data_IF_792483939142
#
_entry.id   IF_792483939142
#
_cell.length_a   1.000
_cell.length_b   1.000
_cell.length_c   1.000
_cell.angle_alpha   90.00
_cell.angle_beta   90.00
_cell.angle_gamma   90.00
#
_symmetry.space_group_name_H-M   'P 1'
#
loop_
_entity.id
_entity.type
_entity.pdbx_description
1 polymer ?
#
# COMPACT_ATOMS: atom_id res chain seq x y z
N UNK A 1 42.58 -32.86 7.97
CA UNK A 1 42.99 -31.65 7.72
C UNK A 1 41.98 -31.17 6.70
N UNK A 2 42.23 -31.61 5.26
CA UNK A 2 41.64 -31.50 4.15
C UNK A 2 39.97 -31.62 3.83
N UNK A 3 39.27 -32.26 4.65
CA UNK A 3 37.52 -32.08 4.51
C UNK A 3 37.66 -31.44 5.86
N UNK A 4 37.99 -30.99 6.47
CA UNK A 4 37.63 -29.72 7.80
C UNK A 4 37.53 -28.83 6.64
N UNK A 5 38.74 -28.59 5.79
CA UNK A 5 39.03 -27.19 4.86
C UNK A 5 38.00 -27.10 4.14
N UNK A 6 37.59 -28.54 3.34
CA UNK A 6 36.09 -28.58 2.66
C UNK A 6 35.12 -27.54 3.11
N UNK A 7 34.63 -28.68 4.32
CA UNK A 7 33.38 -28.32 4.95
C UNK A 7 33.54 -26.55 5.56
N UNK A 8 34.46 -26.16 5.68
CA UNK A 8 34.76 -24.47 6.11
C UNK A 8 34.51 -23.87 5.25
N UNK A 9 35.05 -24.01 3.88
CA UNK A 9 34.47 -23.49 2.69
C UNK A 9 33.43 -23.12 2.22
N UNK A 10 33.13 -24.59 2.46
CA UNK A 10 31.22 -24.69 2.05
C UNK A 10 30.29 -23.89 2.81
N UNK A 11 30.62 -23.69 4.21
CA UNK A 11 30.02 -23.03 4.96
C UNK A 11 29.91 -21.70 4.61
N UNK A 12 31.39 -20.97 4.62
CA UNK A 12 31.75 -19.37 4.58
C UNK A 12 30.90 -19.26 2.67
N UNK A 13 30.94 -20.00 1.93
CA UNK A 13 30.03 -20.05 0.73
C UNK A 13 28.79 -19.88 0.95
N UNK A 14 28.14 -20.53 1.59
CA UNK A 14 26.70 -20.32 2.29
C UNK A 14 26.72 -18.97 2.32
N UNK A 15 27.41 -18.63 3.76
CA UNK A 15 26.89 -17.49 4.71
C UNK A 15 27.09 -16.57 3.36
N UNK A 16 28.03 -16.46 2.88
CA UNK A 16 28.36 -15.04 1.57
C UNK A 16 27.05 -15.05 0.63
N UNK A 17 26.55 -15.74 0.40
CA UNK A 17 25.31 -16.78 -0.31
C UNK A 17 24.33 -15.53 0.22
N UNK A 18 24.35 -16.43 1.67
CA UNK A 18 22.80 -15.79 2.67
C UNK A 18 23.22 -14.25 2.14
N UNK A 19 24.25 -13.79 2.43
CA UNK A 19 23.97 -12.19 2.68
C UNK A 19 23.78 -11.26 1.26
N UNK A 20 24.14 -12.45 0.23
CA UNK A 20 23.83 -11.32 -1.03
C UNK A 20 22.84 -11.20 -1.01
N UNK A 21 21.85 -12.50 -1.23
CA UNK A 21 20.66 -12.86 -1.76
C UNK A 21 19.61 -12.21 -0.66
N UNK A 22 19.73 -12.30 0.88
CA UNK A 22 19.10 -11.19 1.81
C UNK A 22 19.34 -9.53 1.48
N UNK A 23 20.42 -9.08 0.80
CA UNK A 23 20.74 -7.83 0.43
C UNK A 23 19.88 -7.42 -0.90
N UNK A 24 20.08 -8.17 -1.44
CA UNK A 24 18.86 -8.62 -3.03
C UNK A 24 17.52 -8.15 -2.43
N UNK A 25 16.96 -9.39 -1.69
CA UNK A 25 15.35 -9.28 -0.63
C UNK A 25 15.19 -8.19 -0.85
N UNK A 26 16.14 -7.27 0.30
CA UNK A 26 16.11 -6.28 0.94
C UNK A 26 15.70 -4.86 0.20
N UNK A 27 16.81 -5.07 -0.93
CA UNK A 27 16.90 -4.17 -2.10
C UNK A 27 15.28 -4.22 -3.50
N UNK A 28 14.66 -5.35 -3.55
CA UNK A 28 13.59 -5.52 -4.17
C UNK A 28 12.49 -4.56 -3.24
N UNK A 29 12.46 -4.84 -2.10
CA UNK A 29 11.40 -4.00 -1.12
C UNK A 29 11.61 -2.67 -1.53
N UNK A 30 12.69 -2.23 -1.28
CA UNK A 30 13.12 -0.44 -1.04
C UNK A 30 13.43 0.12 -2.18
N UNK A 31 13.63 -0.75 -3.15
CA UNK A 31 13.91 0.23 -4.99
C UNK A 31 12.88 -0.87 -5.88
N UNK A 32 11.64 -0.95 -5.76
CA UNK A 32 10.60 -2.16 -6.74
C UNK A 32 11.07 -1.23 -8.19
N UNK A 33 10.95 -2.36 -8.95
CA UNK A 33 10.66 -2.16 -10.22
C UNK A 33 9.15 -1.42 -10.90
N UNK A 34 9.55 -0.12 -10.91
CA UNK A 34 7.74 0.60 -10.83
C UNK A 34 7.42 0.49 -12.75
N UNK A 35 5.95 0.05 -12.72
CA UNK A 35 5.80 0.11 -13.96
C UNK A 35 5.16 1.72 -14.40
N UNK A 36 5.44 2.36 -15.73
CA UNK A 36 5.06 3.58 -15.84
C UNK A 36 3.61 3.35 -16.17
N UNK A 37 2.95 4.72 -16.08
CA UNK A 37 1.80 4.88 -16.63
C UNK A 37 0.89 4.41 -17.87
N UNK A 38 1.64 4.41 -19.36
CA UNK A 38 0.85 3.64 -19.82
C UNK A 38 0.82 2.44 -19.87
N UNK A 39 2.62 1.85 -19.19
CA UNK A 39 1.84 0.01 -18.72
C UNK A 39 0.60 -0.33 -17.66
N UNK A 40 0.64 0.51 -16.65
CA UNK A 40 -0.39 0.36 -15.79
C UNK A 40 -1.77 0.71 -16.28
N UNK A 41 -2.24 1.62 -17.58
CA UNK A 41 -3.31 1.24 -18.16
C UNK A 41 -3.14 0.22 -18.54
N UNK A 42 -2.69 0.44 -20.24
CA UNK A 42 -2.81 -1.16 -20.69
C UNK A 42 -2.74 -2.63 -19.94
N UNK A 43 -2.11 -2.32 -19.16
CA UNK A 43 -2.67 -3.77 -18.07
C UNK A 43 -4.30 -3.68 -17.23
N UNK A 44 -4.62 -2.95 -16.72
CA UNK A 44 -5.92 -2.69 -16.33
C UNK A 44 -6.91 -2.39 -17.54
N UNK A 45 -6.58 -2.34 -18.56
CA UNK A 45 -7.61 -2.55 -19.19
C UNK A 45 -7.57 -4.02 -19.90
N UNK A 46 -6.71 -4.68 -20.24
CA UNK A 46 -6.21 -6.25 -20.27
C UNK A 46 -7.46 -7.12 -19.23
N UNK A 47 -6.91 -6.60 -18.47
CA UNK A 47 -7.97 -6.98 -16.64
C UNK A 47 -9.71 -6.42 -16.46
N UNK A 48 -10.15 -5.54 -18.16
CA UNK A 48 -11.23 -5.38 -17.88
C UNK A 48 -11.69 -4.32 -17.31
N UNK A 49 -10.47 -3.65 -16.24
CA UNK A 49 -11.05 -2.71 -15.26
C UNK A 49 -11.36 -1.34 -15.77
N UNK A 50 -11.52 -1.28 -17.06
CA UNK A 50 -11.63 -0.22 -17.69
C UNK A 50 -11.00 -0.24 -18.85
N UNK A 51 -11.34 0.60 -20.10
CA UNK A 51 -10.84 0.39 -21.15
C UNK A 51 -10.41 1.90 -21.46
N UNK A 52 -9.22 2.32 -22.52
CA UNK A 52 -8.43 3.07 -22.77
C UNK A 52 -9.58 4.34 -22.65
N UNK A 53 -10.04 4.21 -23.64
CA UNK A 53 -11.16 5.14 -24.82
C UNK A 53 -12.07 5.86 -23.29
N UNK A 54 -12.29 4.69 -22.40
CA UNK A 54 -13.17 5.26 -21.43
C UNK A 54 -12.36 6.23 -20.72
N UNK A 55 -10.91 5.86 -19.87
CA UNK A 55 -10.36 6.46 -19.35
C UNK A 55 -9.80 8.29 -20.29
N UNK A 56 -9.87 8.01 -21.12
CA UNK A 56 -9.33 9.34 -21.96
C UNK A 56 -10.72 9.95 -21.81
N UNK A 57 -11.87 10.16 -22.25
CA UNK A 57 -13.27 10.49 -22.40
C UNK A 57 -13.48 11.02 -20.95
N UNK A 58 -13.77 9.70 -20.19
CA UNK A 58 -14.57 10.33 -18.57
C UNK A 58 -13.66 10.59 -17.71
N UNK A 59 -12.27 10.02 -17.51
CA UNK A 59 -11.37 10.21 -16.25
C UNK A 59 -10.71 11.53 -16.54
N UNK A 60 -11.51 12.72 -15.80
CA UNK A 60 -10.60 13.71 -15.61
C UNK A 60 -9.83 14.16 -14.43
N UNK A 61 -9.15 14.14 -14.31
CA UNK A 61 -7.96 13.72 -13.39
C UNK A 61 -6.98 15.23 -13.30
N UNK A 62 -7.10 16.08 -12.20
CA UNK A 62 -6.91 17.68 -11.95
C UNK A 62 -5.40 17.37 -11.22
N UNK A 63 -3.99 17.05 -11.80
CA UNK A 63 -2.79 16.99 -11.27
C UNK A 63 -2.20 17.70 -10.21
N UNK A 64 -1.82 17.59 -8.81
CA UNK A 64 -1.40 18.56 -8.28
C UNK A 64 -0.13 17.75 -7.27
N UNK A 65 0.75 18.58 -6.71
CA UNK A 65 1.86 18.26 -6.05
C UNK A 65 2.10 18.49 -4.70
N UNK A 66 2.22 17.63 -3.37
CA UNK A 66 2.65 18.13 -1.84
C UNK A 66 3.75 17.44 -2.00
N UNK A 67 4.30 18.15 -1.10
CA UNK A 67 5.75 18.52 0.15
C UNK A 67 5.59 17.71 0.39
N UNK A 68 6.08 16.32 0.80
CA UNK A 68 6.18 15.79 1.95
C UNK A 68 7.39 15.93 2.82
N UNK A 69 6.71 15.69 4.44
CA UNK A 69 7.26 16.05 5.35
C UNK A 69 9.21 15.49 5.55
N UNK A 70 9.03 14.53 4.38
CA UNK A 70 10.47 13.33 4.34
C UNK A 70 11.45 14.45 3.37
N UNK A 71 10.75 15.30 2.41
CA UNK A 71 12.00 16.09 1.11
C UNK A 71 11.66 15.46 0.03
N UNK A 72 10.62 14.44 -0.57
CA UNK A 72 10.36 14.62 -1.90
C UNK A 72 8.62 15.36 -1.86
N UNK A 73 8.55 15.39 -3.46
CA UNK A 73 6.87 15.64 -4.00
C UNK A 73 6.39 14.21 -3.82
N UNK A 74 4.97 14.42 -3.61
CA UNK A 74 4.23 13.59 -3.62
C UNK A 74 3.35 14.46 -5.25
N UNK A 75 3.31 13.09 -6.34
CA UNK A 75 2.75 13.54 -7.40
C UNK A 75 1.13 13.03 -7.10
N UNK A 76 0.39 13.69 -7.11
CA UNK A 76 -1.56 13.74 -6.59
C UNK A 76 -2.34 14.39 -7.75
N UNK A 77 -3.32 13.37 -7.41
CA UNK A 77 -4.43 13.99 -8.60
C UNK A 77 -5.64 13.90 -8.11
N UNK A 78 -7.08 14.67 -8.19
CA UNK A 78 -8.29 15.06 -7.64
C UNK A 78 -8.76 14.32 -9.13
N UNK A 79 -9.68 13.29 -8.76
CA UNK A 79 -10.97 13.34 -9.64
C UNK A 79 -12.60 13.80 -8.99
N UNK A 80 -12.72 15.43 -9.62
CA UNK A 80 -13.77 16.03 -8.72
C UNK A 80 -14.82 14.93 -9.04
N UNK A 81 -16.13 15.20 -8.20
CA UNK A 81 -16.92 14.46 -8.48
C UNK A 81 -18.24 15.65 -9.07
N UNK A 82 -18.42 14.37 -10.05
CA UNK A 82 -20.03 15.53 -10.97
C UNK A 82 -20.55 16.42 -10.29
N UNK A 83 -20.89 17.57 -11.13
CA UNK A 83 -21.50 18.73 -10.75
C UNK A 83 -22.86 18.66 -10.29
N UNK A 84 -23.46 19.49 -9.48
CA UNK A 84 -24.85 19.39 -8.79
C UNK A 84 -25.00 18.03 -8.05
N UNK A 85 -24.13 17.33 -7.53
CA UNK A 85 -24.00 16.20 -6.29
C UNK A 85 -23.74 17.06 -5.32
N UNK A 86 -24.97 16.94 -3.96
CA UNK A 86 -25.01 17.05 -2.86
C UNK A 86 -25.80 15.90 -2.06
N UNK A 87 -25.20 15.84 -0.46
CA UNK A 87 -25.68 14.99 0.69
C UNK A 87 -26.41 14.87 1.41
N UNK A 88 -27.55 14.84 2.09
CA UNK A 88 -28.32 15.33 3.04
C UNK A 88 -28.03 16.52 3.94
N UNK A 89 -27.15 15.93 4.47
CA UNK A 89 -26.14 16.12 5.38
C UNK A 89 -25.24 17.69 4.94
N UNK A 90 -25.28 17.98 3.95
CA UNK A 90 -24.30 19.05 3.28
C UNK A 90 -22.84 19.19 2.91
N UNK A 91 -22.19 17.53 3.40
CA UNK A 91 -20.79 17.79 3.61
C UNK A 91 -20.23 17.13 2.60
N UNK A 92 -18.77 17.16 2.16
CA UNK A 92 -18.38 16.90 0.83
C UNK A 92 -17.81 15.47 1.40
N UNK A 93 -17.97 14.61 0.69
CA UNK A 93 -17.97 12.80 0.33
C UNK A 93 -16.13 13.32 0.01
N UNK A 94 -15.51 12.66 0.12
CA UNK A 94 -13.73 12.58 -0.31
C UNK A 94 -13.40 10.93 -0.06
N UNK A 95 -13.55 10.48 -1.33
CA UNK A 95 -12.42 9.17 -0.75
C UNK A 95 -11.01 9.34 -1.59
N UNK A 96 -9.76 8.63 -0.51
CA UNK A 96 -8.44 8.81 -0.56
C UNK A 96 -8.26 7.46 -1.05
N UNK A 97 -7.39 6.98 -2.50
CA UNK A 97 -7.49 5.97 -3.23
C UNK A 97 -5.57 5.50 -3.12
N UNK A 98 -5.45 4.41 -2.15
CA UNK A 98 -3.96 4.05 -2.21
C UNK A 98 -3.96 2.95 -3.12
N UNK A 99 -2.87 2.77 -3.95
CA UNK A 99 -2.47 2.09 -4.99
C UNK A 99 -1.29 0.77 -4.41
N UNK A 100 -1.31 -0.39 -4.78
CA UNK A 100 -0.47 -1.61 -4.57
C UNK A 100 0.95 -1.17 -4.93
N UNK A 101 1.89 -2.19 -4.44
CA UNK A 101 3.52 -2.03 -4.82
C UNK A 101 3.44 -2.06 -6.50
N UNK A 102 4.35 -1.52 -6.57
CA UNK A 102 5.13 -1.42 -8.18
C UNK A 102 4.54 -0.71 -9.23
N UNK A 103 2.37 -0.20 -8.61
CA UNK A 103 2.02 0.14 -9.62
C UNK A 103 2.07 1.72 -9.44
N UNK A 104 1.03 2.77 -10.13
CA UNK A 104 0.97 4.28 -9.84
C UNK A 104 -0.40 4.47 -9.81
N UNK A 105 -0.71 5.37 -9.66
CA UNK A 105 -2.39 6.18 -9.01
C UNK A 105 -2.95 5.66 -10.22
N UNK A 106 -2.71 6.02 -11.40
CA UNK A 106 -3.52 5.13 -12.49
C UNK A 106 -4.60 4.04 -12.50
N UNK A 107 -4.21 3.00 -11.64
CA UNK A 107 -4.30 1.49 -11.14
C UNK A 107 -5.19 1.70 -10.17
N UNK A 108 -5.76 2.85 -9.52
CA UNK A 108 -6.58 2.71 -8.35
C UNK A 108 -7.75 3.87 -8.95
N UNK A 109 -7.80 3.95 -10.04
CA UNK A 109 -8.97 4.70 -11.23
C UNK A 109 -9.83 3.65 -11.43
N UNK A 110 -9.69 2.42 -11.19
CA UNK A 110 -10.66 1.10 -10.89
C UNK A 110 -11.84 1.52 -9.71
N UNK A 111 -10.93 1.47 -8.50
CA UNK A 111 -11.48 1.41 -7.63
C UNK A 111 -12.13 2.93 -7.42
N UNK A 112 -11.58 4.49 -7.34
CA UNK A 112 -11.90 5.79 -7.90
C UNK A 112 -13.43 6.39 -8.45
N UNK A 113 -13.16 5.33 -9.58
CA UNK A 113 -14.44 5.01 -10.77
C UNK A 113 -15.81 5.02 -9.58
N UNK A 114 -15.55 3.89 -8.72
CA UNK A 114 -16.93 3.58 -7.66
C UNK A 114 -17.21 4.53 -6.53
N UNK A 115 -16.33 4.98 -6.28
CA UNK A 115 -16.72 6.25 -5.41
C UNK A 115 -17.09 7.34 -6.00
N UNK A 116 -16.79 8.00 -7.32
CA UNK A 116 -16.87 8.86 -8.12
C UNK A 116 -18.52 8.49 -8.45
N UNK A 117 -18.96 6.84 -8.76
CA UNK A 117 -20.24 6.90 -9.31
C UNK A 117 -21.42 7.35 -7.98
N UNK A 118 -20.68 7.13 -6.93
CA UNK A 118 -21.69 7.42 -5.98
C UNK A 118 -21.20 8.52 -5.12
N UNK A 119 -20.92 9.68 -5.97
CA UNK A 119 -20.95 11.20 -5.44
C UNK A 119 -19.68 11.15 -4.96
N UNK A 120 -18.66 10.57 -4.57
CA UNK A 120 -17.79 11.63 -3.79
C UNK A 120 -16.56 12.03 -4.81
N UNK A 121 -15.49 13.22 -4.26
CA UNK A 121 -14.37 13.51 -4.75
C UNK A 121 -13.42 12.39 -4.54
N UNK A 122 -12.40 12.28 -5.54
CA UNK A 122 -11.74 11.08 -5.24
C UNK A 122 -10.44 11.65 -5.57
N UNK A 123 -9.30 11.29 -4.82
CA UNK A 123 -7.96 11.46 -4.43
C UNK A 123 -7.09 10.42 -4.33
N UNK A 124 -6.49 11.03 -5.32
CA UNK A 124 -5.18 9.45 -5.77
C UNK A 124 -3.93 10.33 -5.86
N UNK A 125 -2.87 9.40 -5.32
CA UNK A 125 -1.69 9.84 -5.03
C UNK A 125 -0.80 8.94 -5.80
N UNK A 126 0.80 9.05 -6.22
CA UNK A 126 1.48 8.16 -6.34
C UNK A 126 2.94 7.83 -5.08
N UNK A 127 2.32 7.01 -4.38
CA UNK A 127 3.94 6.62 -2.97
C UNK A 127 4.93 7.58 -3.63
N UNK A 128 5.74 7.19 -2.49
CA UNK A 128 6.96 7.73 -2.43
C UNK A 128 7.89 6.25 -3.34
N UNK A 129 8.86 6.76 -4.06
CA UNK A 129 10.06 6.37 -4.75
C UNK A 129 8.26 5.27 -6.37
N UNK A 130 7.24 5.85 -6.40
CA UNK A 130 6.28 5.23 -7.12
C UNK A 130 6.13 6.05 -8.31
N UNK A 131 5.73 5.94 -9.24
CA UNK A 131 4.83 6.93 -10.75
C UNK A 131 6.19 8.08 -10.75
N UNK A 132 5.19 9.42 -10.34
CA UNK A 132 5.55 10.60 -10.99
C UNK A 132 6.14 11.20 -9.59
N UNK A 133 6.33 10.50 -8.31
CA UNK A 133 6.67 10.91 -6.33
C UNK A 133 8.04 10.75 -6.70
N UNK A 134 8.52 11.61 -5.71
CA UNK A 134 9.77 12.06 -5.83
C UNK A 134 10.73 10.66 -4.91
N UNK A 135 11.90 10.48 -5.59
CA UNK A 135 12.30 9.08 -4.80
C UNK A 135 12.77 8.99 -3.75
N UNK A 136 12.37 8.38 -2.92
CA UNK A 136 12.95 7.74 -1.39
C UNK A 136 12.72 6.37 -1.03
N UNK A 137 13.45 5.65 -0.31
CA UNK A 137 13.13 4.27 -0.32
C UNK A 137 11.37 3.74 0.28
N UNK A 138 11.13 2.71 -0.56
CA UNK A 138 9.35 2.51 -0.33
C UNK A 138 9.73 1.79 1.11
N UNK A 139 9.43 2.00 2.33
CA UNK A 139 8.82 1.32 2.86
C UNK A 139 7.63 0.57 3.87
N UNK A 140 7.05 -0.17 2.46
CA UNK A 140 5.84 -1.09 2.82
C UNK A 140 4.50 -0.70 3.38
N UNK A 141 4.09 0.47 3.27
CA UNK A 141 3.29 1.07 4.28
C UNK A 141 3.66 1.95 5.82
N UNK A 142 5.21 1.86 6.03
CA UNK A 142 5.34 2.61 7.61
C UNK A 142 5.54 4.51 7.35
N UNK A 143 6.53 4.86 6.28
CA UNK A 143 6.07 6.03 5.65
C UNK A 143 5.14 6.58 4.88
N UNK A 144 4.80 5.52 3.92
CA UNK A 144 3.73 5.92 3.23
C UNK A 144 2.68 6.43 4.20
N UNK A 145 1.95 5.71 4.83
CA UNK A 145 0.92 5.77 6.07
C UNK A 145 0.86 7.17 6.60
N UNK A 146 1.99 7.65 6.56
CA UNK A 146 2.61 9.36 6.89
C UNK A 146 2.27 9.97 5.99
N UNK A 147 2.76 9.86 4.34
CA UNK A 147 2.38 10.68 3.51
C UNK A 147 0.93 10.60 3.41
N UNK A 148 0.05 9.56 3.50
CA UNK A 148 -1.19 9.18 3.24
C UNK A 148 -1.71 10.57 4.12
N UNK A 149 -1.68 11.14 5.33
CA UNK A 149 -1.69 12.05 6.48
C UNK A 149 -1.84 13.06 5.58
N UNK A 150 -0.41 14.00 5.01
CA UNK A 150 -0.41 14.78 4.46
C UNK A 150 -1.78 15.14 3.08
N UNK A 151 -2.30 13.51 2.62
CA UNK A 151 -2.82 13.71 1.75
C UNK A 151 -4.42 14.08 2.08
N UNK A 152 -4.78 13.34 3.29
CA UNK A 152 -6.17 13.10 3.45
C UNK A 152 -6.25 15.06 4.23
N UNK A 153 -5.11 15.71 5.26
CA UNK A 153 -5.08 16.82 5.55
C UNK A 153 -5.19 17.86 4.13
N UNK A 154 -4.72 17.78 3.11
CA UNK A 154 -4.85 18.36 1.62
C UNK A 154 -6.49 18.30 1.69
N UNK A 155 -7.07 17.05 1.61
CA UNK A 155 -8.31 17.07 1.22
C UNK A 155 -9.69 17.82 2.25
N UNK A 156 -8.88 17.84 3.23
CA UNK A 156 -10.21 18.33 4.26
C UNK A 156 -9.57 20.01 4.15
N UNK A 157 -8.84 20.58 4.16
CA UNK A 157 -8.52 22.02 3.63
C UNK A 157 -9.04 22.22 2.17
N UNK A 158 -9.36 21.37 1.08
CA UNK A 158 -9.85 22.00 0.26
C UNK A 158 -10.94 21.63 -0.06
N UNK A 159 -11.66 20.72 0.96
CA UNK A 159 -13.20 20.65 0.63
C UNK A 159 -13.95 20.53 2.06
N UNK A 160 -13.24 21.20 3.26
CA UNK A 160 -14.09 21.16 4.22
C UNK A 160 -13.39 20.66 5.76
N UNK A 161 -13.19 20.99 6.76
CA UNK A 161 -13.05 20.39 8.24
C UNK A 161 -13.44 19.05 8.19
N UNK A 162 -15.32 19.23 8.02
CA UNK A 162 -16.00 18.48 8.42
C UNK A 162 -16.16 17.55 7.50
N UNK A 163 -15.44 17.59 6.16
CA UNK A 163 -15.57 16.58 5.02
C UNK A 163 -15.76 15.39 5.71
N UNK A 164 -16.55 14.59 4.90
CA UNK A 164 -16.69 12.97 4.88
C UNK A 164 -15.39 12.08 4.35
N UNK A 165 -14.39 11.85 5.11
CA UNK A 165 -13.28 11.53 4.50
C UNK A 165 -13.01 9.82 4.50
N UNK A 166 -12.99 8.85 3.33
CA UNK A 166 -12.57 8.01 3.99
C UNK A 166 -11.21 7.40 3.05
N UNK A 167 -10.67 6.26 3.23
CA UNK A 167 -9.71 5.52 2.56
C UNK A 167 -9.92 4.53 1.57
N UNK A 168 -9.43 3.96 0.76
CA UNK A 168 -9.40 2.92 0.07
C UNK A 168 -7.86 2.20 -0.29
N UNK A 169 -7.49 1.27 -0.05
CA UNK A 169 -6.22 0.57 -0.90
C UNK A 169 -6.21 -0.61 -0.92
N UNK A 170 -5.17 -1.06 -2.14
CA UNK A 170 -5.09 -1.95 -2.17
C UNK A 170 -3.41 -2.57 -2.02
N UNK A 171 -3.44 -3.88 -1.61
CA UNK A 171 -2.33 -4.87 -1.11
C UNK A 171 -1.38 -3.75 -0.52
N UNK A 172 -0.10 -3.09 -0.90
CA UNK A 172 0.79 -2.34 -0.20
C UNK A 172 -0.04 -1.33 0.56
N UNK A 173 -1.15 -0.87 -0.41
CA UNK A 173 -1.99 0.34 -0.30
C UNK A 173 -2.70 0.42 1.14
N UNK A 174 -3.78 -1.35 1.35
CA UNK A 174 -4.21 -1.71 2.05
C UNK A 174 -3.51 -1.92 3.01
N UNK A 175 -2.33 -2.21 3.06
CA UNK A 175 -0.87 -2.21 4.72
C UNK A 175 -1.24 -0.71 5.05
N UNK A 176 -0.97 0.27 4.20
CA UNK A 176 -0.98 1.15 4.17
C UNK A 176 -2.23 2.35 4.76
N UNK A 177 -3.47 2.06 4.38
CA UNK A 177 -4.46 2.59 5.23
C UNK A 177 -4.97 1.83 6.79
N UNK A 178 -4.38 0.60 6.58
CA UNK A 178 -4.65 -0.19 8.24
C UNK A 178 -3.65 0.71 8.70
N UNK A 179 -2.62 1.28 8.61
CA UNK A 179 -1.23 1.80 9.34
C UNK A 179 -1.83 2.96 9.22
N UNK A 180 -2.28 4.03 8.55
CA UNK A 180 -2.59 5.28 8.80
C UNK A 180 -4.09 4.63 9.93
N UNK A 181 -4.91 4.72 9.89
CA UNK A 181 -6.15 4.43 10.82
C UNK A 181 -5.77 4.71 11.79
N UNK A 182 -5.12 4.11 12.76
CA UNK A 182 -4.80 4.96 14.83
C UNK A 182 -4.09 6.35 13.91
N UNK A 183 -3.69 6.23 12.99
CA UNK A 183 -2.69 8.13 13.22
C UNK A 183 -3.72 9.07 12.88
N UNK A 184 -4.80 8.80 12.36
CA UNK A 184 -5.95 10.13 11.58
C UNK A 184 -7.23 9.58 12.27
N UNK A 185 -7.33 10.05 13.18
CA UNK A 185 -9.13 10.25 14.31
C UNK A 185 -10.04 10.48 13.30
N UNK A 186 -10.12 11.72 12.23
CA UNK A 186 -10.54 12.00 11.15
C UNK A 186 -11.29 11.07 10.25
N UNK A 187 -10.86 9.79 9.98
CA UNK A 187 -11.81 8.98 9.06
C UNK A 187 -12.63 8.46 9.65
N UNK A 188 -13.85 8.59 8.29
CA UNK A 188 -14.97 8.22 8.57
C UNK A 188 -15.08 6.89 8.32
N UNK A 189 -14.30 6.21 7.38
CA UNK A 189 -14.20 4.44 7.24
C UNK A 189 -12.86 4.41 6.24
N UNK A 190 -12.72 3.23 6.27
CA UNK A 190 -11.28 2.44 5.37
C UNK A 190 -12.07 0.89 5.30
N UNK A 191 -11.36 1.15 3.41
CA UNK A 191 -11.51 -0.08 3.41
C UNK A 191 -10.38 -0.71 2.71
N UNK A 192 -9.76 -1.66 3.06
CA UNK A 192 -8.43 -2.72 2.51
C UNK A 192 -9.39 -3.68 1.95
N UNK A 193 -8.54 -3.71 0.56
CA UNK A 193 -8.12 -4.51 -0.34
C UNK A 193 -7.10 -5.81 -0.39
N UNK A 194 -6.87 -7.08 0.00
CA UNK A 194 -5.69 -7.88 0.12
C UNK A 194 -4.54 -7.30 0.62
N UNK A 195 -4.64 -6.48 1.93
CA UNK A 195 -3.79 -6.36 2.77
C UNK A 195 -2.95 -7.47 3.39
N UNK A 196 -1.82 -7.60 3.56
CA UNK A 196 -0.80 -8.31 4.24
C UNK A 196 -0.83 -8.08 5.88
N UNK A 197 -0.93 -9.15 6.61
CA UNK A 197 -1.29 -8.65 8.27
C UNK A 197 0.19 -8.32 8.59
N UNK A 198 1.58 -8.27 8.00
CA UNK A 198 2.52 -7.71 8.41
C UNK A 198 3.45 -8.28 7.85
N UNK A 199 4.07 -7.18 7.81
CA UNK A 199 5.20 -7.10 6.39
C UNK A 199 6.23 -8.05 6.61
N UNK A 200 6.43 -8.65 8.18
CA UNK A 200 7.30 -10.43 8.29
C UNK A 200 6.99 -11.26 7.76
N UNK A 201 5.73 -11.42 8.14
CA UNK A 201 4.50 -12.45 7.41
C UNK A 201 4.67 -12.28 6.00
N UNK A 202 4.56 -11.35 5.14
CA UNK A 202 4.31 -11.28 4.13
C UNK A 202 6.19 -12.15 3.61
N UNK A 203 7.09 -11.20 3.99
CA UNK A 203 8.21 -11.44 3.49
C UNK A 203 8.97 -13.07 3.42
N UNK A 204 8.35 -13.50 4.75
CA UNK A 204 8.40 -14.94 5.36
C UNK A 204 7.62 -15.85 4.02
N UNK A 205 6.70 -15.46 3.77
CA UNK A 205 5.76 -16.26 2.27
C UNK A 205 6.72 -16.02 1.43
N UNK A 206 7.22 -15.09 0.98
CA UNK A 206 7.85 -14.79 -0.31
C UNK A 206 8.99 -15.94 -0.66
N UNK A 207 10.24 -15.46 0.90
CA UNK A 207 10.90 -16.37 0.84
C UNK A 207 10.65 -17.47 0.51
N UNK A 208 9.84 -18.51 1.52
CA UNK A 208 9.29 -19.97 0.80
C UNK A 208 8.51 -20.31 -0.32
N UNK A 209 7.31 -19.20 -0.81
CA UNK A 209 7.01 -19.78 -1.81
C UNK A 209 7.49 -19.27 -3.33
N UNK A 210 8.19 -17.60 -3.08
CA UNK A 210 8.39 -17.32 -4.39
C UNK A 210 10.05 -17.48 -4.61
N UNK A 211 10.92 -18.11 -3.67
CA UNK A 211 12.21 -18.04 -3.68
C UNK A 211 12.46 -19.47 -3.14
N UNK A 212 11.62 -20.18 -2.99
CA UNK A 212 11.94 -21.42 -2.34
C UNK A 212 13.04 -21.34 -1.24
N UNK A 213 12.97 -20.95 -0.51
CA UNK A 213 14.47 -20.61 0.61
C UNK A 213 13.49 -21.22 2.18
N UNK A 214 14.81 -21.47 2.33
CA UNK A 214 14.46 -21.50 4.08
C UNK A 214 14.00 -20.13 4.70
N UNK A 215 12.91 -19.84 5.53
CA UNK A 215 13.02 -18.33 6.60
C UNK A 215 14.27 -17.93 7.07
N UNK A 216 15.15 -18.40 7.79
CA UNK A 216 16.42 -19.08 8.43
C UNK A 216 17.64 -19.37 7.40
N UNK A 217 18.52 -18.35 7.59
CA UNK A 217 19.03 -17.33 7.79
C UNK A 217 17.75 -15.86 7.19
N UNK A 218 17.18 -15.88 6.17
CA UNK A 218 17.40 -15.47 4.72
C UNK A 218 16.52 -13.71 5.57
N UNK A 219 15.05 -13.82 6.60
CA UNK A 219 14.23 -13.38 6.58
C UNK A 219 15.28 -12.50 8.04
N UNK A 220 15.68 -12.90 8.60
CA UNK A 220 16.26 -12.07 9.66
C UNK A 220 17.17 -11.05 9.18
N UNK A 221 18.32 -11.29 8.08
CA UNK A 221 19.43 -10.76 7.03
C UNK A 221 18.45 -9.45 5.92
N UNK A 222 17.57 -9.77 5.64
CA UNK A 222 16.51 -9.09 5.12
C UNK A 222 15.85 -8.30 6.11
N UNK A 223 15.34 -8.48 6.95
CA UNK A 223 14.67 -7.53 8.11
C UNK A 223 16.30 -6.55 8.64
N UNK A 224 17.47 -6.86 8.68
CA UNK A 224 18.63 -6.06 9.32
C UNK A 224 18.78 -5.27 7.62
N UNK A 225 19.47 -5.45 6.70
CA UNK A 225 19.39 -4.62 5.63
C UNK A 225 18.24 -3.51 5.16
N UNK A 226 17.06 -4.30 5.24
CA UNK A 226 15.91 -3.14 5.33
C UNK A 226 15.79 -2.49 6.38
N UNK A 227 16.41 -2.38 7.17
CA UNK A 227 16.18 -1.17 8.38
C UNK A 227 17.59 -0.49 8.44
N UNK A 228 18.74 -0.88 7.79
CA UNK A 228 20.13 -0.56 7.49
C UNK A 228 20.03 0.53 6.63
N UNK A 229 19.08 0.70 5.12
CA UNK A 229 18.74 0.99 4.10
C UNK A 229 17.47 1.97 4.16
N UNK A 230 16.45 1.47 4.54
CA UNK A 230 15.14 1.56 4.82
C UNK A 230 15.11 2.12 6.15
N UNK A 231 15.81 2.34 7.04
CA UNK A 231 15.27 3.07 8.74
C UNK A 231 14.18 2.59 9.23
N UNK A 232 13.63 1.35 8.51
CA UNK A 232 12.88 0.65 9.49
C UNK A 232 12.66 -1.25 9.32
N UNK A 233 12.66 -1.50 10.23
CA UNK A 233 12.52 -2.81 10.72
C UNK A 233 10.95 -3.61 10.23
N UNK A 234 11.12 -4.55 10.00
CA UNK A 234 9.87 -5.35 9.74
C UNK A 234 8.68 -5.52 10.51
N UNK A 235 8.60 -5.51 11.50
CA UNK A 235 7.94 -5.45 12.88
C UNK A 235 7.21 -3.74 12.80
N UNK A 236 7.88 -3.35 12.41
CA UNK A 236 7.05 -1.86 12.93
C UNK A 236 6.07 -1.53 11.62
N UNK A 237 5.86 -2.29 10.39
CA UNK A 237 4.87 -2.35 9.53
C UNK A 237 4.14 -4.11 9.83
N UNK A 238 3.03 -3.37 10.42
CA UNK A 238 2.02 -4.17 11.38
C UNK A 238 0.80 -3.92 11.11
N UNK A 239 -0.07 -3.86 9.89
CA UNK A 239 -1.16 -3.46 9.82
C UNK A 239 -2.36 -3.98 10.94
N UNK A 240 -2.07 -5.55 10.93
CA UNK A 240 -2.66 -6.24 12.45
C UNK A 240 -2.75 -5.34 13.63
N UNK A 241 -1.20 -5.02 13.54
CA UNK A 241 -1.29 -4.31 15.41
C UNK A 241 -1.86 -2.56 15.13
N UNK A 242 -2.16 -2.16 14.25
CA UNK A 242 -2.36 -0.61 13.79
C UNK A 242 -4.25 -1.12 14.01
N UNK A 243 -4.96 -2.03 13.56
CA UNK A 243 -6.09 -2.06 13.68
C UNK A 243 -6.79 -2.54 14.70
N UNK A 244 -5.98 -2.86 15.87
CA UNK A 244 -6.02 -3.25 17.09
C UNK A 244 -6.50 -1.68 17.83
N UNK A 245 -6.12 -0.95 17.32
CA UNK A 245 -6.06 0.28 17.80
C UNK A 245 -7.36 1.80 17.08
N UNK A 246 -8.12 0.97 16.24
CA UNK A 246 -9.39 1.75 15.39
C UNK A 246 -10.63 1.29 16.25
N UNK A 247 -10.83 1.85 17.74
CA UNK A 247 -12.07 1.24 18.32
C UNK A 247 -13.08 2.09 17.52
N UNK A 248 -14.53 1.99 17.05
CA UNK A 248 -15.54 2.56 16.54
C UNK A 248 -14.92 3.24 15.02
N UNK A 249 -14.20 2.68 14.24
CA UNK A 249 -13.88 3.39 12.80
C UNK A 249 -14.23 2.41 12.01
N UNK A 250 -15.56 2.33 11.22
CA UNK A 250 -15.72 1.50 10.03
C UNK A 250 -14.17 0.72 9.48
N UNK A 251 -14.48 -0.38 9.20
CA UNK A 251 -13.62 -1.14 8.22
C UNK A 251 -13.99 -2.12 7.11
N UNK A 252 -13.98 -2.13 5.81
CA UNK A 252 -14.12 -3.33 5.36
C UNK A 252 -12.76 -4.00 4.64
N UNK A 253 -12.92 -5.20 5.16
CA UNK A 253 -11.97 -5.97 4.45
C UNK A 253 -12.42 -6.64 3.34
N UNK A 254 -11.65 -7.04 1.95
CA UNK A 254 -11.85 -7.62 0.93
C UNK A 254 -10.48 -8.25 0.48
N UNK A 255 -10.93 -9.45 0.19
CA UNK A 255 -9.40 -10.62 -0.45
C UNK A 255 -10.36 -12.08 -1.12
N UNK A 256 -9.46 -11.92 -2.42
CA UNK A 256 -9.90 -13.25 -3.45
C UNK A 256 -9.00 -14.02 -2.95
N UNK A 257 -9.84 -15.06 -2.48
CA UNK A 257 -9.51 -16.53 -1.94
C UNK A 257 -8.44 -17.16 -2.56
N UNK A 258 -8.24 -16.97 -3.70
CA UNK A 258 -7.13 -17.51 -4.89
C UNK A 258 -5.70 -16.51 -5.16
N UNK A 259 -5.73 -15.81 -3.66
CA UNK A 259 -4.61 -14.62 -3.61
C UNK A 259 -3.25 -15.56 -3.45
N UNK A 260 -2.51 -16.25 -4.30
CA UNK A 260 -0.92 -16.86 -4.47
C UNK A 260 0.07 -15.84 -3.59
N UNK A 261 -0.08 -14.21 -4.00
CA UNK A 261 0.91 -13.23 -3.77
C UNK A 261 0.32 -12.92 -1.96
N UNK A 262 -0.80 -12.32 -1.91
CA UNK A 262 -0.63 -11.97 -0.17
C UNK A 262 -1.97 -12.85 0.25
N UNK A 263 -1.17 -14.01 1.15
CA UNK A 263 -1.81 -15.39 1.66
C UNK A 263 -3.28 -14.82 2.10
N UNK A 264 -4.24 -15.59 1.26
CA UNK A 264 -6.32 -14.99 2.00
C UNK A 264 -6.24 -15.30 3.68
N UNK A 265 -5.41 -15.98 4.24
CA UNK A 265 -5.41 -15.75 5.61
C UNK A 265 -5.23 -14.81 6.18
N UNK A 266 -4.23 -13.96 5.33
CA UNK A 266 -3.97 -12.67 6.31
C UNK A 266 -5.27 -11.64 6.42
N UNK A 267 -6.30 -11.35 5.70
CA UNK A 267 -7.29 -11.03 5.86
C UNK A 267 -8.12 -11.26 6.95
N UNK A 268 -8.55 -12.39 7.10
CA UNK A 268 -8.38 -12.99 8.75
C UNK A 268 -8.16 -12.74 9.85
N UNK A 269 -6.91 -12.74 9.91
CA UNK A 269 -5.98 -12.49 10.83
C UNK A 269 -6.41 -10.67 11.59
N UNK A 270 -6.53 -9.98 9.94
CA UNK A 270 -6.35 -8.26 10.47
C UNK A 270 -8.08 -8.04 11.08
N UNK A 271 -8.96 -9.09 10.49
CA UNK A 271 -10.29 -8.65 10.71
C UNK A 271 -10.49 -9.62 11.83
N UNK A 272 -9.98 -10.38 12.36
CA UNK A 272 -10.14 -10.66 14.17
C UNK A 272 -9.68 -10.32 14.97
N UNK A 273 -8.64 -9.37 14.34
CA UNK A 273 -7.96 -8.39 14.89
C UNK A 273 -8.83 -7.01 15.77
N UNK A 274 -9.17 -6.79 14.29
CA UNK A 274 -9.81 -4.91 14.43
C UNK A 274 -11.10 -5.46 15.43
N UNK A 275 -11.77 -4.19 16.16
CA UNK A 275 -13.03 -4.38 17.14
C UNK A 275 -14.06 -3.70 15.77
N UNK A 276 -15.04 -3.83 16.59
CA UNK A 276 -16.35 -3.27 15.62
C UNK A 276 -16.46 -2.10 15.46
N UNK A 277 -16.79 -0.80 14.61
CA UNK A 277 -17.76 -1.96 13.53
C UNK A 277 -16.72 -2.28 12.57
N UNK A 278 -16.82 -4.09 11.74
CA UNK A 278 -16.40 -3.97 10.49
C UNK A 278 -17.08 -5.20 9.57
N UNK A 279 -16.67 -5.47 8.38
CA UNK A 279 -17.00 -6.11 8.00
C UNK A 279 -16.30 -6.80 6.87
N UNK A 280 -16.41 -8.49 5.94
CA UNK A 280 -15.45 -8.84 5.67
C UNK A 280 -16.15 -9.00 4.00
N UNK A 281 -15.72 -9.18 3.14
CA UNK A 281 -16.30 -9.41 1.83
C UNK A 281 -15.02 -10.45 1.06
#
# INVERSE_FOLDING_TARGET
>A
MLALWIVLYVLAALCVASIVISWKISGMLLHPKIWDYSTVVDEEEKRGSFTRAWFESECHLEEFTLRSNYGYDLHCALWPRAEGVSFADGKRRVAVIVHGYTYCLLGSVKYARIFHDLGFDCVLYDHRNHGLSGKAPTTMGYYESRDLSLVCDWALERFGSDAFIGTHGESMGAATVMMHAPQYPKLAFVIEDCGYSSLAAQVRHNIRQTYHLPSVPFLALSNLFFKLRGGVFFRQVSPVDAVKQCPGLPMLFIHGEDDDFVPYEMVHINFAAKPQPKEIR
#
